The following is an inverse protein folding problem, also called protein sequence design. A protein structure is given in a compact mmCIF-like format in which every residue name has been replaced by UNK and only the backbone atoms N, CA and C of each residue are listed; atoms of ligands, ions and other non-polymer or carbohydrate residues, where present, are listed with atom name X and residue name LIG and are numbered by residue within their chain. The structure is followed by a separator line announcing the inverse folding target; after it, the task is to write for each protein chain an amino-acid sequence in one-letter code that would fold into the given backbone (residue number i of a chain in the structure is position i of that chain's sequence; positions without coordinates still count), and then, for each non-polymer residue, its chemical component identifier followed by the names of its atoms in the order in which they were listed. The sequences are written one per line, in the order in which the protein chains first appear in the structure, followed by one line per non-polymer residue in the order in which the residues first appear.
data_IF_331345661024
#
_entry.id   IF_331345661024
#
_cell.length_a   1.000
_cell.length_b   1.000
_cell.length_c   1.000
_cell.angle_alpha   90.00
_cell.angle_beta   90.00
_cell.angle_gamma   90.00
#
_symmetry.space_group_name_H-M   'P 1'
#
loop_
_entity.id
_entity.type
_entity.pdbx_description
1 polymer ?
#
# COMPACT_ATOMS: atom_id res chain seq x y z
N UNK A 1 5.64 -25.88 3.87
CA UNK A 1 5.56 -24.66 4.75
C UNK A 1 5.03 -23.71 3.78
N UNK A 2 4.00 -22.91 3.65
CA UNK A 2 3.51 -22.05 2.38
C UNK A 2 4.20 -20.54 3.12
N UNK A 3 5.39 -20.12 2.54
CA UNK A 3 5.92 -19.16 2.99
C UNK A 3 5.36 -17.87 1.71
N UNK A 4 4.78 -16.26 2.19
CA UNK A 4 4.38 -15.29 1.41
C UNK A 4 5.93 -14.46 1.81
N UNK A 5 5.95 -13.21 0.92
CA UNK A 5 7.00 -12.38 1.26
C UNK A 5 6.09 -11.17 1.28
N UNK A 6 6.40 -10.28 2.45
CA UNK A 6 5.79 -8.36 2.99
C UNK A 6 6.98 -8.18 2.41
N UNK A 7 6.62 -7.16 1.39
CA UNK A 7 7.95 -6.60 1.11
C UNK A 7 7.17 -4.47 1.12
N UNK A 8 8.01 -4.23 1.90
CA UNK A 8 7.68 -2.41 1.67
C UNK A 8 8.67 -1.86 1.12
N UNK A 9 8.23 -1.08 0.07
CA UNK A 9 9.33 -0.53 -0.99
C UNK A 9 9.16 1.08 -0.94
N UNK A 10 10.41 1.40 -0.80
CA UNK A 10 10.48 2.81 -1.04
C UNK A 10 11.42 3.83 -1.97
N UNK A 11 11.29 5.02 -2.35
CA UNK A 11 12.23 5.29 -3.74
C UNK A 11 13.81 5.06 -3.15
N UNK A 12 14.15 4.66 -1.93
CA UNK A 12 15.64 4.69 -1.60
C UNK A 12 15.78 3.26 -1.03
N UNK A 13 14.90 2.51 -1.27
CA UNK A 13 14.92 1.70 -0.92
C UNK A 13 14.08 0.33 -0.16
N UNK A 14 14.28 -1.40 0.02
CA UNK A 14 12.86 -2.27 0.61
C UNK A 14 13.53 -2.22 2.10
N UNK A 15 12.80 -3.07 2.16
CA UNK A 15 12.43 -4.11 3.60
C UNK A 15 11.56 -5.68 2.84
N UNK A 16 12.63 -6.63 3.32
CA UNK A 16 11.42 -7.66 3.24
C UNK A 16 11.38 -8.60 4.20
N UNK A 17 10.01 -8.94 4.96
CA UNK A 17 10.09 -10.01 5.67
C UNK A 17 9.47 -11.21 5.58
N UNK A 18 9.05 -11.82 5.79
CA UNK A 18 8.95 -13.44 5.29
C UNK A 18 7.82 -14.00 6.71
N UNK A 19 6.19 -14.46 6.12
CA UNK A 19 5.33 -14.68 6.40
C UNK A 19 5.46 -16.00 6.57
N UNK A 20 5.51 -16.52 7.27
CA UNK A 20 5.69 -18.40 7.47
C UNK A 20 4.32 -18.52 8.23
N UNK A 21 4.29 -19.73 7.62
CA UNK A 21 2.46 -20.32 8.02
C UNK A 21 2.63 -22.04 8.44
N UNK A 22 2.85 -22.33 9.45
CA UNK A 22 3.62 -23.58 10.16
C UNK A 22 2.56 -23.87 11.86
N UNK A 23 1.80 -25.43 11.51
CA UNK A 23 0.78 -25.65 12.54
C UNK A 23 0.24 -24.76 13.28
N UNK A 24 -0.52 -23.98 12.70
CA UNK A 24 -1.36 -22.80 14.11
C UNK A 24 -0.18 -21.68 14.47
N UNK A 25 0.75 -21.50 13.80
CA UNK A 25 1.37 -19.90 14.25
C UNK A 25 1.80 -19.60 13.14
N UNK A 26 1.97 -18.07 13.11
CA UNK A 26 2.38 -16.99 12.33
C UNK A 26 3.12 -16.67 12.48
N UNK A 27 4.72 -16.69 12.10
CA UNK A 27 5.82 -15.84 12.42
C UNK A 27 6.28 -15.11 11.32
N UNK A 28 6.59 -13.70 11.81
CA UNK A 28 7.14 -12.87 10.89
C UNK A 28 8.58 -12.53 11.07
N UNK A 29 9.61 -12.97 10.24
CA UNK A 29 10.88 -12.75 9.87
C UNK A 29 11.48 -11.73 9.47
N UNK A 30 12.11 -11.04 9.65
CA UNK A 30 13.12 -9.93 8.58
C UNK A 30 13.90 -10.64 8.07
N UNK A 31 13.92 -10.11 6.90
CA UNK A 31 15.00 -10.89 5.64
C UNK A 31 15.92 -10.27 5.21
N UNK A 32 15.60 -9.05 5.01
CA UNK A 32 16.52 -8.76 4.37
C UNK A 32 16.02 -6.38 4.32
N UNK A 33 17.05 -5.74 4.29
CA UNK A 33 16.87 -4.73 4.31
C UNK A 33 18.09 -4.00 3.25
N UNK A 34 17.26 -2.56 2.86
CA UNK A 34 18.21 -2.14 1.72
C UNK A 34 17.46 -1.20 0.90
N UNK A 35 19.30 -0.62 1.12
CA UNK A 35 18.86 1.05 1.27
C UNK A 35 19.81 1.85 -0.16
N UNK A 36 19.34 2.01 -1.32
CA UNK A 36 20.72 3.04 -1.99
C UNK A 36 19.63 4.33 -2.30
N UNK A 37 20.91 5.54 -2.63
CA UNK A 37 19.92 6.66 -3.54
C UNK A 37 19.53 6.86 -5.07
N UNK A 38 19.73 5.49 -5.90
CA UNK A 38 19.27 5.46 -6.99
C UNK A 38 18.02 4.17 -7.32
N UNK A 39 17.10 4.40 -8.06
CA UNK A 39 15.84 4.05 -7.96
C UNK A 39 16.03 2.05 -8.96
N UNK A 40 17.06 2.86 -9.84
CA UNK A 40 17.42 1.45 -10.72
C UNK A 40 17.98 0.03 -10.01
N UNK A 41 18.98 1.14 -9.20
CA UNK A 41 20.22 -0.16 -8.19
C UNK A 41 18.72 -0.84 -7.04
N UNK A 42 17.61 -0.10 -6.63
CA UNK A 42 16.65 -0.18 -5.43
C UNK A 42 15.96 -1.68 -6.46
N UNK A 43 15.58 -1.48 -7.65
CA UNK A 43 14.51 -2.38 -8.20
C UNK A 43 15.75 -3.76 -8.67
N UNK A 44 16.86 -3.65 -8.94
CA UNK A 44 17.38 -4.60 -9.51
C UNK A 44 17.70 -5.37 -7.98
N UNK A 45 18.01 -4.83 -6.73
CA UNK A 45 18.65 -5.44 -5.96
C UNK A 45 17.44 -6.29 -5.13
N UNK A 46 16.26 -5.58 -5.42
CA UNK A 46 14.76 -6.12 -5.04
C UNK A 46 14.47 -7.26 -5.68
N UNK A 47 14.94 -7.87 -7.24
CA UNK A 47 14.47 -8.25 -8.11
C UNK A 47 15.61 -9.55 -7.94
N UNK A 48 17.20 -9.04 -7.51
CA UNK A 48 17.83 -10.46 -7.04
C UNK A 48 17.39 -11.01 -5.52
N UNK A 49 17.20 -10.22 -4.80
CA UNK A 49 16.38 -10.16 -3.26
C UNK A 49 15.25 -11.74 -3.27
N UNK A 50 14.44 -11.82 -4.73
CA UNK A 50 13.16 -12.02 -4.51
C UNK A 50 13.57 -13.22 -5.50
N UNK A 51 14.81 -13.49 -6.47
CA UNK A 51 15.02 -15.00 -6.90
C UNK A 51 15.83 -15.70 -5.69
N UNK A 52 16.62 -14.85 -4.83
CA UNK A 52 17.10 -15.52 -3.87
C UNK A 52 16.11 -16.43 -3.03
N UNK A 53 15.23 -15.67 -2.37
CA UNK A 53 14.03 -16.15 -1.65
C UNK A 53 13.36 -17.07 -2.61
N UNK A 54 12.63 -17.17 -3.48
CA UNK A 54 12.00 -18.06 -4.36
C UNK A 54 13.04 -19.27 -4.26
N UNK A 55 14.22 -19.35 -4.39
CA UNK A 55 15.36 -20.86 -4.29
C UNK A 55 15.97 -21.28 -3.45
N UNK A 56 15.84 -19.94 -2.00
CA UNK A 56 16.24 -20.59 -0.71
C UNK A 56 14.93 -21.04 -0.11
N UNK A 57 13.98 -19.86 -0.04
CA UNK A 57 12.78 -20.46 1.24
C UNK A 57 11.69 -20.89 0.30
N UNK A 58 11.42 -20.99 -1.17
CA UNK A 58 10.41 -21.58 -1.66
C UNK A 58 9.39 -20.50 -1.71
N UNK A 59 9.84 -19.17 -1.64
CA UNK A 59 8.42 -18.26 -1.73
C UNK A 59 7.82 -18.02 -3.31
N UNK A 60 6.75 -18.27 -3.01
CA UNK A 60 5.94 -18.04 -4.55
C UNK A 60 4.95 -17.37 -4.64
N UNK A 61 4.59 -16.51 -3.33
CA UNK A 61 3.71 -15.36 -3.50
C UNK A 61 4.18 -14.50 -2.66
N UNK A 62 4.08 -12.91 -2.79
CA UNK A 62 4.57 -11.64 -2.41
C UNK A 62 3.39 -10.72 -2.43
N UNK A 63 3.22 -9.99 -1.16
CA UNK A 63 2.12 -8.53 -1.28
C UNK A 63 3.60 -7.54 -0.92
N UNK A 64 2.94 -6.68 -2.33
CA UNK A 64 3.80 -5.67 -1.95
C UNK A 64 3.83 -3.72 -1.36
N UNK A 65 4.03 -3.24 0.05
CA UNK A 65 3.39 -2.24 0.25
C UNK A 65 4.40 -1.06 -0.36
N UNK A 66 3.76 0.16 -1.26
CA UNK A 66 4.58 1.08 -1.28
C UNK A 66 4.09 2.58 -0.11
N UNK A 67 5.31 3.23 -0.42
CA UNK A 67 4.55 4.32 0.54
C UNK A 67 3.64 5.44 -0.15
N UNK A 68 3.10 5.73 0.57
CA UNK A 68 2.21 6.65 0.37
C UNK A 68 2.88 7.68 -0.91
N UNK A 69 3.84 8.25 -1.11
CA UNK A 69 4.84 9.34 -1.82
C UNK A 69 4.85 8.74 -3.00
N UNK A 70 4.29 7.29 -3.44
CA UNK A 70 4.58 6.54 -4.45
C UNK A 70 2.83 7.09 -5.11
N UNK A 71 1.84 7.50 -4.31
CA UNK A 71 0.62 7.34 -4.76
C UNK A 71 0.27 9.15 -5.42
N UNK A 72 -0.70 9.46 -6.15
CA UNK A 72 -1.48 10.61 -5.57
C UNK A 72 -2.59 10.33 -5.22
N UNK A 73 -2.89 10.72 -4.07
CA UNK A 73 -3.60 10.68 -3.10
C UNK A 73 -5.28 12.25 -2.98
N UNK A 74 -6.05 11.83 -3.60
CA UNK A 74 -6.94 12.76 -3.41
C UNK A 74 -8.31 12.59 -2.51
N UNK A 75 -8.79 13.56 -1.87
CA UNK A 75 -10.42 13.41 -1.06
C UNK A 75 -11.25 14.10 -2.34
N UNK A 76 -12.16 13.32 -2.58
CA UNK A 76 -13.37 13.75 -3.10
C UNK A 76 -14.80 13.50 -2.41
N UNK A 77 -15.32 14.11 -2.88
CA UNK A 77 -17.12 14.38 -2.09
C UNK A 77 -17.82 13.79 -3.45
N UNK A 78 -18.77 13.06 -3.36
CA UNK A 78 -19.81 12.38 -4.13
C UNK A 78 -20.75 12.08 -3.69
N UNK A 79 -21.93 11.98 -4.45
CA UNK A 79 -23.16 11.48 -4.36
C UNK A 79 -22.99 10.24 -3.83
N UNK A 80 -23.81 9.97 -2.66
CA UNK A 80 -23.93 8.33 -2.19
C UNK A 80 -24.30 7.33 -3.45
N UNK A 81 -23.22 6.15 -3.79
CA UNK A 81 -23.93 5.22 -5.22
C UNK A 81 -23.66 4.34 -4.03
N UNK A 82 -23.40 3.08 -5.21
CA UNK A 82 -22.69 1.78 -4.87
C UNK A 82 -21.38 1.96 -5.19
N UNK A 83 -20.65 0.96 -4.41
CA UNK A 83 -19.43 0.69 -5.12
C UNK A 83 -18.78 0.67 -6.15
N UNK A 84 -19.61 -0.10 -7.40
CA UNK A 84 -19.21 -0.26 -8.66
C UNK A 84 -19.86 1.32 -9.33
N UNK A 85 -20.25 1.94 -8.81
CA UNK A 85 -20.59 3.26 -9.27
C UNK A 85 -19.37 4.40 -9.23
N UNK A 86 -19.18 3.71 -7.81
CA UNK A 86 -18.06 5.02 -7.32
C UNK A 86 -16.57 4.78 -8.11
N UNK A 87 -16.39 3.30 -8.27
CA UNK A 87 -14.95 3.12 -9.44
C UNK A 87 -15.40 3.86 -10.60
N UNK A 88 -16.30 3.97 -11.05
CA UNK A 88 -16.80 4.76 -12.25
C UNK A 88 -16.59 6.06 -12.23
N UNK A 89 -17.14 6.61 -11.25
CA UNK A 89 -17.19 8.23 -11.36
C UNK A 89 -15.70 8.69 -10.63
N UNK A 90 -15.00 7.79 -10.13
CA UNK A 90 -13.49 8.67 -9.52
C UNK A 90 -12.69 8.77 -10.67
N UNK A 91 -12.54 8.50 -12.03
CA UNK A 91 -11.76 8.95 -12.51
C UNK A 91 -11.94 10.31 -13.18
N UNK A 92 -13.02 10.53 -13.29
CA UNK A 92 -13.89 11.65 -14.30
C UNK A 92 -13.57 12.97 -12.85
N UNK A 93 -14.34 12.51 -11.35
CA UNK A 93 -13.66 13.78 -10.66
C UNK A 93 -11.85 14.00 -10.59
N UNK A 94 -11.43 12.88 -10.82
CA UNK A 94 -9.92 13.65 -10.73
C UNK A 94 -9.27 13.87 -11.59
N UNK A 95 -10.17 13.86 -12.61
CA UNK A 95 -9.55 14.66 -14.27
C UNK A 95 -8.63 16.11 -14.14
N UNK A 96 -9.71 16.81 -13.07
CA UNK A 96 -8.83 17.92 -12.68
C UNK A 96 -7.67 18.36 -12.07
N UNK A 97 -7.67 17.07 -11.41
CA UNK A 97 -6.59 17.26 -10.12
C UNK A 97 -5.10 16.34 -10.30
N UNK A 98 -5.04 15.23 -11.24
CA UNK A 98 -4.13 14.12 -12.12
C UNK A 98 -3.08 14.74 -13.16
N UNK A 99 -1.78 14.71 -12.98
CA UNK A 99 -1.05 15.23 -14.03
C UNK A 99 -0.76 14.96 -15.14
N UNK A 100 -1.78 13.73 -14.95
CA UNK A 100 -2.22 12.88 -16.49
C UNK A 100 -3.20 12.75 -16.81
N UNK A 101 -4.06 12.33 -17.59
CA UNK A 101 -5.12 11.59 -17.96
C UNK A 101 -5.69 10.13 -17.02
N UNK A 102 -6.94 10.36 -16.27
CA UNK A 102 -6.97 9.38 -15.42
C UNK A 102 -6.81 7.99 -15.98
N UNK A 103 -7.30 7.78 -17.32
CA UNK A 103 -6.69 6.52 -17.77
C UNK A 103 -5.14 6.19 -17.93
N UNK A 104 -4.49 6.55 -17.39
CA UNK A 104 -2.87 6.40 -17.15
C UNK A 104 -2.67 5.84 -15.89
N UNK A 105 -3.63 5.61 -14.93
CA UNK A 105 -3.81 5.68 -13.81
C UNK A 105 -4.78 4.38 -12.83
N UNK A 106 -4.33 3.64 -12.10
CA UNK A 106 -4.81 2.72 -11.70
C UNK A 106 -5.62 3.54 -10.60
N UNK A 107 -6.96 3.30 -10.41
CA UNK A 107 -7.36 3.93 -9.21
C UNK A 107 -7.93 3.32 -7.84
N UNK A 108 -7.96 2.97 -6.68
CA UNK A 108 -8.72 2.86 -5.55
C UNK A 108 -9.34 3.69 -4.75
N UNK A 109 -10.73 3.60 -4.47
CA UNK A 109 -11.44 4.19 -3.55
C UNK A 109 -11.43 3.44 -2.52
N UNK A 110 -11.58 4.49 -1.42
CA UNK A 110 -11.94 3.95 0.32
C UNK A 110 -12.75 4.88 0.57
N UNK A 111 -14.26 4.76 1.26
CA UNK A 111 -15.20 5.27 2.25
C UNK A 111 -14.78 6.29 3.09
N UNK A 112 -14.52 6.96 3.48
CA UNK A 112 -14.16 7.39 5.22
C UNK A 112 -15.29 7.87 5.65
N UNK A 113 -16.63 8.27 5.04
CA UNK A 113 -17.53 8.58 5.80
C UNK A 113 -18.68 9.62 4.91
N UNK A 114 -19.77 9.88 5.55
CA UNK A 114 -20.75 10.80 4.43
C UNK A 114 -22.06 11.25 5.53
N UNK A 115 -23.09 12.11 4.58
CA UNK A 115 -24.18 12.15 4.79
C UNK A 115 -25.38 11.01 3.79
N UNK A 116 -26.68 11.56 4.00
CA UNK A 116 -27.26 10.61 3.40
C UNK A 116 -26.98 10.73 2.02
N UNK A 117 -26.79 12.13 1.28
CA UNK A 117 -26.95 12.53 -0.14
C UNK A 117 -25.27 12.41 -0.27
N UNK A 118 -24.46 12.90 0.44
CA UNK A 118 -23.00 12.79 -0.07
C UNK A 118 -22.05 11.63 0.70
N UNK A 119 -21.36 11.25 0.01
CA UNK A 119 -19.84 10.83 0.67
C UNK A 119 -18.86 11.42 0.36
N UNK A 120 -18.00 11.06 1.29
CA UNK A 120 -16.58 11.14 1.50
C UNK A 120 -15.79 10.11 1.18
N UNK A 121 -14.77 10.47 -0.08
CA UNK A 121 -13.99 9.26 -0.70
C UNK A 121 -12.11 9.46 -0.52
N UNK A 122 -11.68 8.65 0.32
CA UNK A 122 -10.17 8.95 -0.51
C UNK A 122 -9.73 8.24 -1.64
N UNK A 123 -9.57 8.94 -2.67
CA UNK A 123 -8.87 7.96 -3.96
C UNK A 123 -7.35 7.83 -3.83
N UNK A 124 -7.55 7.43 -4.14
CA UNK A 124 -5.34 6.63 -4.41
C UNK A 124 -5.42 6.22 -5.94
N UNK A 125 -4.40 6.73 -6.40
CA UNK A 125 -4.17 6.38 -7.94
C UNK A 125 -2.33 6.52 -7.93
N UNK A 126 -2.11 4.67 -8.62
CA UNK A 126 -0.95 4.58 -9.25
C UNK A 126 -1.00 4.72 -10.44
N UNK A 127 0.46 5.16 -10.91
CA UNK A 127 0.55 5.04 -12.61
C UNK A 127 1.10 3.86 -13.07
N UNK A 128 -0.09 3.70 -14.34
CA UNK A 128 0.05 2.21 -15.22
C UNK A 128 0.84 1.96 -15.24
N UNK A 129 1.88 2.54 -15.68
CA UNK A 129 3.73 2.18 -16.20
C UNK A 129 4.29 1.61 -14.87
N UNK A 130 3.76 2.21 -13.95
CA UNK A 130 4.66 2.08 -12.72
C UNK A 130 4.20 0.77 -11.89
N UNK A 131 2.92 0.21 -12.13
CA UNK A 131 2.31 -1.03 -11.76
C UNK A 131 2.90 -1.91 -12.40
N UNK A 132 3.00 -1.87 -13.51
CA UNK A 132 3.54 -2.86 -14.57
C UNK A 132 4.95 -3.26 -14.34
N UNK A 133 5.67 -1.72 -14.38
CA UNK A 133 7.00 -1.97 -14.05
C UNK A 133 6.68 -3.31 -12.72
N UNK A 134 5.97 -2.86 -11.92
CA UNK A 134 6.81 -3.41 -10.45
C UNK A 134 5.86 -5.35 -10.45
N UNK A 135 5.09 -5.31 -11.48
CA UNK A 135 4.35 -6.68 -12.04
C UNK A 135 5.80 -7.66 -12.52
N UNK A 136 6.28 -6.65 -13.81
CA UNK A 136 6.95 -7.42 -14.50
C UNK A 136 8.48 -7.89 -13.91
N UNK A 137 9.01 -7.36 -12.42
CA UNK A 137 10.06 -7.24 -11.39
C UNK A 137 9.84 -8.69 -10.99
N UNK A 138 8.48 -9.09 -10.45
CA UNK A 138 7.92 -10.09 -9.77
C UNK A 138 7.64 -11.33 -10.33
N UNK A 139 7.04 -11.42 -12.04
CA UNK A 139 7.32 -12.15 -12.92
C UNK A 139 8.52 -12.73 -13.28
N UNK A 140 9.18 -12.09 -13.40
CA UNK A 140 10.57 -12.10 -14.00
C UNK A 140 11.66 -12.75 -12.62
N UNK A 141 11.67 -12.12 -11.31
CA UNK A 141 12.02 -13.76 -10.40
C UNK A 141 11.39 -15.01 -10.39
N UNK A 142 9.95 -15.08 -11.28
CA UNK A 142 9.35 -16.10 -10.88
C UNK A 142 8.57 -16.01 -9.37
N UNK A 143 7.78 -14.94 -9.00
CA UNK A 143 7.25 -14.34 -7.63
C UNK A 143 5.83 -13.99 -7.84
N UNK A 144 4.74 -14.58 -7.85
CA UNK A 144 3.41 -14.00 -8.02
C UNK A 144 3.20 -12.67 -7.15
N UNK A 145 3.44 -11.37 -7.62
CA UNK A 145 2.68 -10.39 -7.32
C UNK A 145 1.01 -10.78 -6.80
N UNK A 146 1.18 -10.55 -5.32
CA UNK A 146 -0.87 -11.12 -5.05
C UNK A 146 -1.47 -9.78 -4.77
N UNK A 147 -0.56 -8.74 -4.48
CA UNK A 147 -1.40 -7.56 -4.93
C UNK A 147 -0.28 -6.53 -4.26
N UNK A 148 -0.86 -4.87 -4.37
CA UNK A 148 -0.06 -3.75 -3.87
C UNK A 148 -1.49 -3.41 -2.71
N UNK A 149 -0.21 -2.14 -2.12
CA UNK A 149 -1.03 -2.20 -0.84
C UNK A 149 -0.36 -0.54 -0.55
N UNK A 150 -0.65 -0.61 0.66
CA UNK A 150 0.23 1.43 0.83
C UNK A 150 0.11 0.88 2.33
N UNK A 151 1.28 1.03 2.67
CA UNK A 151 1.83 0.84 4.03
C UNK A 151 1.43 1.60 5.29
N UNK A 152 1.13 2.97 4.50
CA UNK A 152 0.21 3.46 6.08
C UNK A 152 -1.20 3.16 5.93
N UNK A 153 -1.90 2.95 5.32
CA UNK A 153 -3.22 2.32 5.18
C UNK A 153 -3.59 0.89 5.64
N UNK A 154 -2.19 -0.01 5.78
CA UNK A 154 -2.77 -0.78 6.62
C UNK A 154 -2.33 -0.67 8.04
N UNK A 155 -1.25 0.12 8.40
CA UNK A 155 -0.85 0.43 9.78
C UNK A 155 -1.82 1.11 10.53
N UNK A 156 -2.44 2.05 10.09
CA UNK A 156 -3.65 3.03 10.86
C UNK A 156 -4.65 2.06 11.64
N UNK A 157 -5.51 1.07 10.60
CA UNK A 157 -6.67 0.46 11.07
C UNK A 157 -6.13 -0.82 12.20
N UNK A 158 -4.45 -0.86 11.93
CA UNK A 158 -3.44 -2.26 13.10
C UNK A 158 -3.73 -0.99 14.54
N UNK A 159 -3.03 -0.15 14.69
CA UNK A 159 -2.66 1.15 15.52
C UNK A 159 -4.47 1.66 15.95
N UNK A 160 -5.05 1.45 15.07
CA UNK A 160 -6.31 2.44 15.95
C UNK A 160 -7.42 1.46 16.88
N UNK A 161 -7.16 -0.17 16.20
CA UNK A 161 -7.96 -1.32 16.88
C UNK A 161 -7.23 -1.46 18.27
N UNK A 162 -5.88 -1.16 18.43
CA UNK A 162 -5.01 -1.02 19.82
C UNK A 162 -5.61 0.45 20.31
N UNK A 163 -5.71 1.36 20.27
CA UNK A 163 -5.88 2.11 20.81
C UNK A 163 -7.22 2.47 21.15
N UNK A 164 -8.11 2.45 20.54
CA UNK A 164 -9.71 2.65 20.97
C UNK A 164 -9.91 1.28 21.47
N UNK A 165 -9.31 0.02 21.34
CA UNK A 165 -9.87 -0.95 22.94
C UNK A 165 -9.22 -0.52 23.82
N UNK A 166 -7.97 0.56 24.10
CA UNK A 166 -7.19 1.58 25.24
C UNK A 166 -8.35 2.72 25.48
N UNK A 167 -9.48 2.96 24.93
CA UNK A 167 -10.81 3.56 25.48
C UNK A 167 -10.49 4.75 24.88
N UNK A 168 -9.40 4.94 24.09
CA UNK A 168 -9.38 6.72 22.91
C UNK A 168 -9.83 6.94 21.71
N UNK A 169 -10.61 7.66 21.60
CA UNK A 169 -11.39 8.24 20.64
C UNK A 169 -10.67 9.24 19.80
N UNK A 170 -9.83 9.45 20.26
CA UNK A 170 -8.94 10.43 19.83
C UNK A 170 -7.36 10.43 19.39
N UNK A 171 -6.39 10.56 18.54
CA UNK A 171 -4.71 10.26 18.79
C UNK A 171 -4.60 10.49 17.45
N UNK A 172 -3.35 11.57 17.77
CA UNK A 172 -2.42 11.63 16.50
C UNK A 172 -1.35 10.52 16.53
N UNK A 173 -1.04 10.00 15.16
CA UNK A 173 0.07 9.02 14.87
C UNK A 173 1.07 10.15 13.87
N UNK A 174 2.19 9.10 13.98
CA UNK A 174 3.73 9.94 13.74
C UNK A 174 4.11 8.50 13.34
N UNK A 175 4.55 8.30 12.30
CA UNK A 175 5.39 6.99 11.56
C UNK A 175 6.24 7.80 10.43
N UNK A 176 7.30 6.70 10.52
CA UNK A 176 8.06 7.41 9.48
C UNK A 176 8.19 6.63 8.54
N UNK A 177 8.05 6.88 7.44
CA UNK A 177 8.38 5.99 6.01
C UNK A 177 9.38 6.27 5.16
N UNK A 178 10.25 5.59 5.42
CA UNK A 178 11.83 5.54 4.64
C UNK A 178 12.03 7.44 5.21
N UNK A 179 12.14 8.21 4.32
CA UNK A 179 12.42 9.52 4.75
C UNK A 179 11.30 10.59 5.36
N UNK A 180 10.79 10.26 4.49
CA UNK A 180 9.36 10.73 5.37
C UNK A 180 8.34 10.58 5.96
N UNK A 181 7.80 12.07 6.87
CA UNK A 181 7.41 11.36 8.35
C UNK A 181 5.90 11.55 8.21
N UNK A 182 5.06 10.63 8.11
CA UNK A 182 3.43 10.68 7.50
C UNK A 182 2.67 10.85 9.38
N UNK A 183 2.27 12.20 9.38
CA UNK A 183 1.73 12.58 10.39
C UNK A 183 0.25 12.68 10.05
N UNK A 184 -0.75 11.84 10.72
CA UNK A 184 -2.07 11.85 10.60
C UNK A 184 -3.13 12.11 11.66
N UNK A 185 -4.24 12.57 11.77
CA UNK A 185 -5.17 12.47 13.48
C UNK A 185 -6.47 11.39 12.86
N UNK A 186 -6.50 10.50 14.01
CA UNK A 186 -7.96 9.58 14.49
C UNK A 186 -8.98 11.07 15.20
N UNK A 187 -10.13 11.25 14.83
CA UNK A 187 -11.21 11.89 15.93
C UNK A 187 -12.27 10.84 15.27
N UNK A 188 -12.86 10.75 16.41
CA UNK A 188 -13.98 10.08 16.93
C UNK A 188 -14.00 8.77 15.96
N UNK A 189 -12.75 8.52 16.06
CA UNK A 189 -12.49 6.68 15.50
C UNK A 189 -11.90 7.42 13.80
N UNK A 190 -12.34 7.90 13.46
CA UNK A 190 -12.04 8.65 11.55
C UNK A 190 -10.87 8.89 11.31
N UNK A 191 -10.39 8.70 10.57
CA UNK A 191 -8.67 8.90 9.71
C UNK A 191 -9.28 10.78 9.27
N UNK A 192 -8.43 12.16 9.58
CA UNK A 192 -8.42 12.80 9.56
C UNK A 192 -7.19 13.62 9.46
#
# INVERSE_FOLDING_TARGET
MSSTAIIRLNRKGFDIWLKIRGLGKQSLKEYKSFVSGKRQEVLDSLSDSLRELRESEGVKEAVLFLCLSELVASFCRLPRMKKEDLLKAVPFELEGSLPLSPDEYIHRATYLGGSEEEQEVLCLSLLKGRYEELVALFQEAGVSLHGVRVWSMYLIPEATKRIVAGGRDDFLFIFKEGQDWVVGSVRDGKLS
#
